data_IF_963496592453
#
_entry.id   IF_963496592453
#
_cell.length_a   1.000
_cell.length_b   1.000
_cell.length_c   1.000
_cell.angle_alpha   90.00
_cell.angle_beta   90.00
_cell.angle_gamma   90.00
#
_symmetry.space_group_name_H-M   'P 1'
#
loop_
_entity.id
_entity.type
_entity.pdbx_description
1 polymer ?
#
# COMPACT_ATOMS: atom_id res chain seq x y z
N UNK A 1 32.37 4.94 -47.26
CA UNK A 1 32.30 3.81 -46.47
C UNK A 1 33.02 3.96 -45.47
N UNK A 2 33.98 4.84 -45.22
CA UNK A 2 34.85 5.06 -43.73
C UNK A 2 33.77 6.09 -42.96
N UNK A 3 33.13 7.02 -43.04
CA UNK A 3 32.11 7.79 -42.32
C UNK A 3 31.31 7.43 -41.91
N UNK A 4 30.84 6.03 -42.50
CA UNK A 4 29.88 5.28 -41.58
C UNK A 4 30.04 4.81 -40.33
N UNK A 5 31.61 3.90 -40.77
CA UNK A 5 32.14 3.19 -39.56
C UNK A 5 32.38 4.40 -38.21
N UNK A 6 32.89 5.42 -38.58
CA UNK A 6 33.15 6.48 -37.70
C UNK A 6 31.78 7.49 -36.80
N UNK A 7 30.51 7.20 -37.60
CA UNK A 7 29.09 7.42 -36.50
C UNK A 7 29.14 6.73 -35.68
N UNK A 8 29.01 5.09 -36.60
CA UNK A 8 28.73 4.32 -35.37
C UNK A 8 29.45 3.71 -34.13
N UNK A 9 31.13 4.17 -34.63
CA UNK A 9 31.93 4.08 -33.26
C UNK A 9 32.20 5.38 -32.29
N UNK A 10 31.24 6.62 -32.76
CA UNK A 10 31.06 7.55 -32.27
C UNK A 10 29.39 7.64 -30.94
N UNK A 11 28.23 6.74 -31.99
CA UNK A 11 27.40 6.59 -31.07
C UNK A 11 27.35 4.82 -30.27
N UNK A 12 28.60 4.37 -30.18
CA UNK A 12 29.01 3.42 -29.47
C UNK A 12 29.58 4.17 -28.15
N UNK A 13 30.70 4.94 -28.28
CA UNK A 13 30.90 5.36 -27.20
C UNK A 13 30.35 6.47 -26.53
N UNK A 14 29.25 7.66 -27.22
CA UNK A 14 28.20 8.00 -26.80
C UNK A 14 27.06 7.05 -25.40
N UNK A 15 26.81 5.62 -26.42
CA UNK A 15 25.97 5.29 -25.21
C UNK A 15 26.54 4.39 -23.74
N UNK A 16 27.92 4.32 -24.26
CA UNK A 16 29.03 3.89 -23.00
C UNK A 16 29.05 4.69 -22.12
N UNK A 17 29.17 5.90 -22.20
CA UNK A 17 29.34 7.19 -21.32
C UNK A 17 27.90 7.49 -21.16
N UNK A 18 26.84 7.39 -21.80
CA UNK A 18 25.77 7.64 -21.43
C UNK A 18 25.53 6.25 -19.91
N UNK A 19 25.95 5.24 -20.21
CA UNK A 19 25.67 4.15 -19.16
C UNK A 19 26.61 4.06 -17.88
N UNK A 20 27.77 4.55 -18.48
CA UNK A 20 28.56 4.85 -17.28
C UNK A 20 28.27 5.86 -16.35
N UNK A 21 28.06 6.93 -16.86
CA UNK A 21 27.13 8.09 -15.84
C UNK A 21 26.23 7.45 -15.67
N UNK A 22 25.43 6.67 -15.57
CA UNK A 22 23.95 6.71 -15.09
C UNK A 22 24.50 5.53 -13.54
N UNK A 23 25.39 4.64 -13.92
CA UNK A 23 25.60 3.79 -13.23
C UNK A 23 26.71 4.89 -12.53
N UNK A 24 27.62 5.31 -12.22
CA UNK A 24 28.43 6.28 -11.57
C UNK A 24 27.22 6.94 -10.22
N UNK A 25 25.78 7.18 -11.22
CA UNK A 25 24.97 8.03 -10.28
C UNK A 25 24.06 7.05 -9.48
N UNK A 26 24.15 5.39 -9.81
CA UNK A 26 22.97 4.90 -8.95
C UNK A 26 24.25 4.16 -7.90
N UNK A 27 25.49 4.07 -8.28
CA UNK A 27 26.28 3.47 -7.25
C UNK A 27 27.33 4.19 -6.50
N UNK A 28 27.68 5.24 -6.90
CA UNK A 28 28.84 6.19 -5.93
C UNK A 28 28.18 6.98 -5.34
N UNK A 29 27.25 7.28 -4.17
CA UNK A 29 26.78 8.09 -3.53
C UNK A 29 28.24 8.88 -2.95
N UNK A 30 28.85 9.94 -3.08
CA UNK A 30 29.75 10.97 -2.34
C UNK A 30 29.82 10.82 -0.96
N UNK A 31 30.49 10.55 0.08
CA UNK A 31 30.27 10.99 1.51
C UNK A 31 30.07 11.82 1.48
N UNK A 32 28.88 12.12 2.50
CA UNK A 32 28.29 13.46 3.23
C UNK A 32 29.07 13.93 3.84
N UNK A 33 29.63 15.20 3.08
CA UNK A 33 30.75 15.83 3.81
C UNK A 33 30.05 16.51 5.28
N UNK A 34 30.50 16.20 6.74
CA UNK A 34 30.21 16.57 7.93
C UNK A 34 30.67 18.59 8.01
N UNK A 35 29.69 19.06 7.74
CA UNK A 35 29.33 20.11 8.03
C UNK A 35 29.90 20.64 9.67
N UNK A 36 30.97 21.34 10.00
CA UNK A 36 31.22 22.06 11.25
C UNK A 36 30.19 22.49 11.93
N UNK A 37 29.39 22.46 13.28
CA UNK A 37 28.62 23.91 13.35
C UNK A 37 29.05 25.07 13.90
N UNK A 38 28.44 26.11 13.15
CA UNK A 38 28.99 27.46 12.99
C UNK A 38 27.79 28.30 14.30
N UNK A 39 27.73 28.44 15.21
CA UNK A 39 26.59 28.89 15.75
C UNK A 39 25.95 30.02 15.47
N UNK A 40 24.50 30.05 16.03
CA UNK A 40 23.89 31.84 16.35
C UNK A 40 24.06 32.86 15.17
N UNK A 41 22.35 32.44 14.56
CA UNK A 41 21.72 33.67 14.27
C UNK A 41 20.56 33.80 14.01
N UNK A 42 19.51 34.40 14.82
CA UNK A 42 18.47 35.43 15.31
C UNK A 42 17.36 34.75 14.37
N UNK A 43 16.17 34.31 14.74
CA UNK A 43 14.65 34.04 14.58
C UNK A 43 14.13 34.83 13.30
N UNK A 44 13.80 33.75 13.00
CA UNK A 44 12.45 34.02 11.68
C UNK A 44 11.87 32.93 12.08
N UNK A 45 10.55 33.44 12.28
CA UNK A 45 9.67 32.45 12.84
C UNK A 45 9.45 31.24 11.81
N UNK A 46 9.88 29.85 12.46
CA UNK A 46 9.88 28.48 11.52
C UNK A 46 8.65 28.49 11.77
N UNK A 47 7.64 27.83 10.79
CA UNK A 47 6.17 26.91 11.37
C UNK A 47 6.53 25.99 12.29
N UNK A 48 5.61 26.08 13.34
CA UNK A 48 5.29 25.16 14.36
C UNK A 48 5.80 23.85 14.15
N UNK A 49 6.73 23.06 14.48
CA UNK A 49 7.00 21.54 14.68
C UNK A 49 5.85 21.42 15.87
N UNK A 50 4.98 21.20 15.30
CA UNK A 50 3.70 20.44 15.75
C UNK A 50 4.39 18.94 16.09
N UNK A 51 4.74 18.80 17.35
CA UNK A 51 5.77 17.61 17.84
C UNK A 51 4.07 16.62 17.98
N UNK A 52 4.63 15.64 16.75
CA UNK A 52 3.41 14.23 16.60
C UNK A 52 4.66 13.71 17.57
N UNK A 53 3.82 13.32 18.50
CA UNK A 53 4.43 12.70 20.23
C UNK A 53 3.15 12.00 20.12
N UNK A 54 2.38 11.16 19.15
CA UNK A 54 1.94 10.20 19.59
C UNK A 54 2.93 8.80 19.87
N UNK A 55 2.70 8.75 20.99
CA UNK A 55 3.40 7.54 22.31
C UNK A 55 3.10 6.39 20.75
N UNK A 56 4.23 5.98 20.82
CA UNK A 56 4.72 4.90 19.53
C UNK A 56 3.64 3.68 19.78
N UNK A 57 3.04 3.23 18.66
CA UNK A 57 2.31 2.10 18.79
C UNK A 57 2.81 1.26 19.05
N UNK A 58 2.53 0.19 20.24
CA UNK A 58 2.82 -0.50 21.32
C UNK A 58 3.71 -1.42 20.14
N UNK A 59 5.11 -1.68 20.21
CA UNK A 59 5.60 -2.21 19.42
C UNK A 59 5.14 -4.08 20.30
N UNK A 60 4.29 -4.47 20.74
CA UNK A 60 3.53 -5.51 21.41
C UNK A 60 2.68 -5.76 20.78
N UNK A 61 3.06 -7.08 19.60
CA UNK A 61 1.97 -8.31 19.73
C UNK A 61 2.92 -9.05 18.29
N UNK A 62 3.26 -9.92 19.18
CA UNK A 62 3.12 -11.58 19.47
C UNK A 62 1.98 -11.48 18.02
N UNK A 63 3.03 -12.69 17.67
CA UNK A 63 2.47 -13.56 16.72
C UNK A 63 1.84 -14.57 17.30
N UNK A 64 0.89 -14.43 17.97
CA UNK A 64 0.14 -15.53 18.73
C UNK A 64 -0.67 -16.46 17.52
N UNK A 65 -0.57 -17.64 17.40
CA UNK A 65 -1.09 -18.37 16.81
C UNK A 65 -2.78 -18.47 17.29
N UNK A 66 -3.64 -18.04 16.34
CA UNK A 66 -5.32 -18.41 16.68
C UNK A 66 -5.88 -19.15 17.24
N UNK A 67 -5.97 -19.38 18.63
CA UNK A 67 -6.71 -20.29 19.26
C UNK A 67 -8.60 -20.14 19.07
N UNK A 68 -9.11 -21.77 18.83
CA UNK A 68 -10.07 -21.49 18.63
C UNK A 68 -10.74 -21.27 19.76
N UNK A 69 -12.09 -20.87 20.29
CA UNK A 69 -12.76 -21.14 20.75
C UNK A 69 -13.20 -20.21 22.41
N UNK A 70 -12.58 -19.33 22.12
CA UNK A 70 -13.08 -18.26 23.32
C UNK A 70 -14.09 -16.87 22.93
N UNK A 71 -14.64 -16.64 23.85
CA UNK A 71 -15.98 -14.89 23.65
C UNK A 71 -15.26 -14.04 23.53
N UNK A 72 -13.94 -13.92 24.16
CA UNK A 72 -13.40 -12.63 23.90
C UNK A 72 -11.79 -12.56 22.86
N UNK A 73 -12.41 -13.45 21.97
CA UNK A 73 -11.61 -13.69 20.56
C UNK A 73 -12.46 -12.96 19.16
N UNK A 74 -11.76 -12.56 18.47
CA UNK A 74 -12.59 -11.93 17.07
C UNK A 74 -13.14 -13.11 16.23
N UNK A 75 -14.49 -12.71 15.54
CA UNK A 75 -14.25 -13.84 14.53
C UNK A 75 -14.32 -13.28 13.15
N UNK A 76 -14.17 -14.00 12.26
CA UNK A 76 -14.03 -14.10 10.59
C UNK A 76 -15.59 -13.48 10.42
N UNK A 77 -15.54 -12.19 9.66
CA UNK A 77 -16.83 -12.14 8.81
C UNK A 77 -16.17 -12.36 7.23
N UNK A 78 -16.93 -13.11 6.13
CA UNK A 78 -16.55 -12.84 5.32
C UNK A 78 -17.25 -11.79 4.28
N UNK A 79 -16.72 -11.18 3.34
CA UNK A 79 -17.24 -10.32 2.61
C UNK A 79 -16.71 -10.51 1.21
N UNK A 80 -17.64 -10.34 0.22
CA UNK A 80 -17.64 -11.41 -0.89
C UNK A 80 -18.53 -9.56 -1.69
N UNK A 81 -17.82 -9.50 -3.02
CA UNK A 81 -18.15 -8.48 -3.68
C UNK A 81 -17.93 -9.47 -5.68
N UNK A 82 -18.00 -8.95 -6.48
CA UNK A 82 -17.16 -9.64 -7.85
C UNK A 82 -15.90 -9.83 -8.19
N UNK A 83 -15.36 -8.56 -7.32
CA UNK A 83 -13.57 -8.92 -7.40
C UNK A 83 -12.80 -9.07 -6.29
N UNK A 84 -13.42 -9.39 -5.15
CA UNK A 84 -12.61 -9.27 -4.13
C UNK A 84 -13.48 -10.26 -3.40
N UNK A 85 -12.77 -11.34 -2.80
CA UNK A 85 -13.38 -12.31 -1.29
C UNK A 85 -12.11 -12.10 -0.50
N UNK A 86 -12.82 -11.24 0.62
CA UNK A 86 -12.54 -11.18 1.92
C UNK A 86 -12.67 -11.63 3.22
N UNK A 87 -11.95 -11.57 4.42
CA UNK A 87 -12.02 -12.12 5.55
C UNK A 87 -11.80 -10.56 6.59
N UNK A 88 -12.41 -10.32 7.04
CA UNK A 88 -12.62 -9.05 8.25
C UNK A 88 -12.62 -9.73 9.57
N UNK A 89 -11.39 -9.95 10.56
CA UNK A 89 -11.81 -9.70 11.89
C UNK A 89 -11.90 -9.13 12.73
N UNK A 90 -12.97 -9.35 13.46
CA UNK A 90 -13.83 -8.39 14.61
C UNK A 90 -12.99 -7.89 16.04
N UNK A 91 -11.87 -8.42 15.62
CA UNK A 91 -10.85 -7.69 16.79
C UNK A 91 -9.71 -6.22 15.70
N UNK A 92 -9.84 -5.72 16.00
CA UNK A 92 -9.49 -4.50 15.11
C UNK A 92 -10.52 -3.95 13.85
N UNK A 93 -11.40 -4.55 13.85
CA UNK A 93 -12.01 -4.89 12.63
C UNK A 93 -11.12 -4.40 10.89
N UNK A 94 -10.01 -5.86 11.51
CA UNK A 94 -8.58 -5.60 10.66
C UNK A 94 -8.83 -6.82 9.50
N UNK A 95 -8.67 -6.31 8.06
CA UNK A 95 -8.51 -7.32 6.98
C UNK A 95 -7.55 -8.38 6.88
N UNK A 96 -7.66 -9.45 7.38
CA UNK A 96 -6.88 -10.77 7.75
C UNK A 96 -6.51 -11.15 6.15
N UNK A 97 -7.56 -11.58 5.36
CA UNK A 97 -7.44 -12.58 4.51
C UNK A 97 -8.44 -11.66 3.01
N UNK A 98 -7.42 -11.62 2.06
CA UNK A 98 -8.03 -11.37 0.19
C UNK A 98 -7.66 -11.87 -0.78
N UNK A 99 -8.81 -12.30 -1.01
CA UNK A 99 -8.43 -13.17 -2.44
C UNK A 99 -9.06 -12.78 -3.64
N UNK A 100 -8.54 -12.67 -4.87
CA UNK A 100 -8.71 -12.43 -6.29
C UNK A 100 -9.09 -13.64 -6.78
N UNK A 101 -10.69 -13.73 -7.02
CA UNK A 101 -11.56 -14.69 -7.93
C UNK A 101 -10.82 -14.71 -8.85
N UNK A 102 -10.91 -13.32 -9.85
CA UNK A 102 -10.34 -13.36 -11.30
C UNK A 102 -8.96 -13.87 -11.63
N UNK A 103 -8.17 -14.03 -10.73
CA UNK A 103 -6.78 -13.99 -10.83
C UNK A 103 -6.36 -15.50 -10.36
N UNK A 104 -6.58 -16.22 -11.11
CA UNK A 104 -6.81 -17.86 -10.73
C UNK A 104 -4.36 -17.96 -10.39
N UNK A 105 -3.80 -19.05 -9.52
CA UNK A 105 -2.36 -18.54 -9.50
C UNK A 105 -1.78 -19.49 -10.45
N UNK A 106 -2.73 -20.56 -11.55
CA UNK A 106 -2.15 -20.96 -12.59
C UNK A 106 -3.24 -21.28 -13.38
N UNK A 107 -3.25 -21.26 -14.87
CA UNK A 107 -4.01 -21.21 -15.70
C UNK A 107 -4.86 -22.11 -15.81
N UNK A 108 -3.96 -23.15 -15.55
CA UNK A 108 -4.65 -24.73 -15.37
C UNK A 108 -5.67 -24.82 -14.10
N UNK A 109 -5.51 -24.17 -13.44
CA UNK A 109 -6.32 -24.40 -11.75
C UNK A 109 -6.92 -22.46 -11.75
N UNK A 110 -8.28 -22.54 -12.22
CA UNK A 110 -9.12 -21.74 -12.23
C UNK A 110 -9.47 -21.68 -10.66
N UNK A 111 -9.87 -22.84 -9.80
CA UNK A 111 -10.26 -22.97 -8.82
C UNK A 111 -9.61 -22.44 -7.52
N UNK A 112 -8.16 -21.63 -7.89
CA UNK A 112 -7.06 -21.93 -6.79
C UNK A 112 -6.61 -20.31 -7.06
N UNK A 113 -7.43 -19.01 -6.39
CA UNK A 113 -7.18 -18.06 -7.12
C UNK A 113 -6.19 -17.22 -5.89
N UNK A 114 -5.62 -15.96 -6.52
CA UNK A 114 -4.63 -15.19 -5.69
C UNK A 114 -5.00 -15.05 -4.75
N UNK A 115 -4.12 -15.45 -3.30
CA UNK A 115 -4.66 -15.21 -2.13
C UNK A 115 -3.49 -13.85 -2.12
N UNK A 116 -3.59 -12.44 -1.48
CA UNK A 116 -2.88 -11.19 -0.96
C UNK A 116 -2.88 -11.44 0.27
N UNK A 117 -4.15 -11.30 1.04
CA UNK A 117 -3.79 -11.51 2.41
C UNK A 117 -3.75 -12.32 2.86
N UNK A 118 -2.89 -12.76 3.83
CA UNK A 118 -3.06 -14.22 4.76
C UNK A 118 -2.25 -14.03 6.24
N UNK A 119 -3.31 -14.72 7.01
CA UNK A 119 -2.73 -14.66 8.51
C UNK A 119 -1.90 -15.52 8.85
N UNK A 120 -1.83 -16.53 8.00
CA UNK A 120 -0.74 -17.60 8.18
C UNK A 120 0.90 -16.97 8.36
N UNK A 121 1.23 -17.83 9.72
CA UNK A 121 2.96 -17.34 10.24
C UNK A 121 3.50 -17.34 8.80
N UNK A 122 3.40 -18.67 7.83
CA UNK A 122 4.31 -18.29 6.94
C UNK A 122 4.42 -17.19 5.97
N UNK A 123 3.46 -17.12 5.40
CA UNK A 123 2.89 -16.30 4.28
C UNK A 123 2.34 -14.42 4.93
N UNK A 124 2.51 -14.26 6.27
CA UNK A 124 1.61 -13.56 7.05
C UNK A 124 1.45 -11.92 6.02
N UNK A 125 0.69 -11.30 5.93
CA UNK A 125 0.17 -10.35 5.17
C UNK A 125 -1.24 -10.06 5.45
N UNK A 126 -1.31 -8.95 6.11
CA UNK A 126 -2.85 -8.62 7.12
C UNK A 126 -2.03 -6.42 6.51
N UNK A 127 -3.49 -5.88 6.89
CA UNK A 127 -4.05 -4.47 7.19
C UNK A 127 -4.72 -4.73 8.61
N UNK A 128 -3.93 -3.30 9.64
CA UNK A 128 -4.32 -3.26 10.76
C UNK A 128 -4.52 -2.17 10.29
N UNK A 129 -5.76 -1.23 11.33
CA UNK A 129 -5.89 0.13 11.24
C UNK A 129 -7.23 0.40 12.24
N UNK A 130 -6.95 1.91 13.27
CA UNK A 130 -7.77 2.06 14.13
C UNK A 130 -7.84 3.55 14.03
N UNK A 131 -8.42 3.69 15.31
CA UNK A 131 -7.83 5.46 15.79
C UNK A 131 -7.20 5.10 16.90
N UNK A 132 -6.46 6.20 17.59
CA UNK A 132 -5.00 6.57 18.53
C UNK A 132 -5.96 7.31 19.24
N UNK A 133 -5.53 7.06 21.13
CA UNK A 133 -6.11 8.38 21.67
C UNK A 133 -4.68 8.87 22.11
N UNK A 134 -4.32 9.88 22.18
CA UNK A 134 -3.55 10.90 22.18
C UNK A 134 -3.39 10.91 24.10
N UNK A 135 -3.92 10.57 24.47
CA UNK A 135 -4.49 10.51 25.87
C UNK A 135 -3.52 9.24 26.29
N UNK A 136 -3.62 8.35 25.81
CA UNK A 136 -3.42 6.91 26.16
C UNK A 136 -4.79 6.35 26.67
N UNK A 137 -5.46 6.92 26.28
CA UNK A 137 -7.65 6.31 27.16
C UNK A 137 -7.69 4.92 26.69
N UNK A 138 -8.92 4.30 26.02
CA UNK A 138 -9.64 3.48 26.00
C UNK A 138 -9.82 3.98 24.55
N UNK A 139 -9.37 3.04 23.44
CA UNK A 139 -8.84 3.56 22.20
C UNK A 139 -9.39 2.03 21.14
N UNK A 140 -10.52 2.63 19.63
CA UNK A 140 -10.38 1.30 18.70
C UNK A 140 -9.65 1.07 18.21
N UNK A 141 -8.22 0.64 18.32
CA UNK A 141 -7.18 0.20 17.71
C UNK A 141 -7.15 -1.38 17.18
N UNK A 142 -6.25 -2.20 16.95
CA UNK A 142 -6.43 -2.82 15.99
C UNK A 142 -6.40 -3.84 17.66
N UNK A 143 -6.37 -4.22 18.35
CA UNK A 143 -6.63 -5.13 19.19
C UNK A 143 -8.34 -4.58 20.18
N UNK A 144 -9.00 -3.87 19.76
CA UNK A 144 -10.11 -3.55 20.60
C UNK A 144 -11.01 -4.69 19.59
N UNK A 145 -12.04 -5.04 20.57
CA UNK A 145 -13.44 -6.01 19.69
C UNK A 145 -14.39 -4.72 19.24
N UNK A 146 -14.78 -4.77 18.31
CA UNK A 146 -15.84 -4.41 17.37
C UNK A 146 -17.08 -5.29 16.98
N UNK A 147 -18.29 -4.61 16.73
CA UNK A 147 -19.85 -6.00 16.75
C UNK A 147 -19.84 -5.32 15.34
N UNK A 148 -19.61 -6.22 14.35
CA UNK A 148 -20.33 -6.40 13.15
C UNK A 148 -22.18 -6.73 13.03
N UNK A 149 -22.62 -5.64 12.30
CA UNK A 149 -24.37 -5.55 12.01
C UNK A 149 -24.57 -6.94 11.28
N UNK A 150 -23.95 -7.75 10.98
CA UNK A 150 -24.30 -9.48 10.04
C UNK A 150 -22.87 -10.26 10.68
N UNK A 151 -23.26 -11.45 10.07
CA UNK A 151 -22.06 -12.23 10.16
C UNK A 151 -21.40 -12.40 8.93
N UNK A 152 -22.27 -12.03 7.54
CA UNK A 152 -21.71 -12.04 5.93
C UNK A 152 -22.16 -10.78 5.57
N UNK A 153 -21.10 -10.61 4.80
CA UNK A 153 -21.56 -9.37 3.74
C UNK A 153 -21.37 -9.91 2.15
N UNK A 154 -22.24 -9.57 1.60
CA UNK A 154 -22.08 -9.72 -0.16
C UNK A 154 -22.50 -8.63 -0.95
N UNK A 155 -22.05 -8.24 -1.82
CA UNK A 155 -22.52 -7.80 -3.10
C UNK A 155 -23.35 -8.07 -3.76
N UNK A 156 -24.78 -7.96 -3.81
CA UNK A 156 -26.06 -8.57 -4.14
C UNK A 156 -26.12 -8.04 -6.03
N UNK A 157 -26.14 -8.57 -6.91
CA UNK A 157 -26.86 -8.30 -7.91
C UNK A 157 -27.82 -7.24 -8.02
N UNK A 158 -27.13 -6.22 -9.15
CA UNK A 158 -27.71 -4.85 -9.12
C UNK A 158 -27.54 -3.49 -8.14
N UNK A 159 -26.70 -3.86 -7.42
CA UNK A 159 -25.80 -3.25 -5.96
C UNK A 159 -24.88 -2.56 -6.60
N UNK A 160 -24.02 -1.26 -6.20
CA UNK A 160 -22.62 -1.00 -6.79
C UNK A 160 -21.96 -0.92 -5.55
N UNK A 161 -22.36 -0.56 -4.72
CA UNK A 161 -21.67 -0.52 -3.43
C UNK A 161 -22.09 -1.27 -2.59
N UNK A 162 -20.97 -1.61 -1.85
CA UNK A 162 -21.15 -2.79 -0.52
C UNK A 162 -20.51 -2.01 0.76
N UNK A 163 -21.54 -1.73 1.79
CA UNK A 163 -20.89 -0.70 3.41
C UNK A 163 -21.23 -2.22 3.65
N UNK A 164 -19.48 -2.33 4.90
CA UNK A 164 -20.08 -3.25 5.98
C UNK A 164 -19.55 -2.33 7.15
N UNK A 165 -20.43 -2.21 8.02
CA UNK A 165 -20.31 -1.57 9.69
C UNK A 165 -20.00 -2.01 10.40
N UNK A 166 -19.05 -1.97 11.84
CA UNK A 166 -18.34 -2.89 12.44
C UNK A 166 -18.60 -1.26 13.64
N UNK A 167 -19.28 -1.23 14.79
CA UNK A 167 -19.21 -0.47 15.85
C UNK A 167 -18.55 -0.59 17.11
N UNK A 168 -17.40 -0.61 17.73
CA UNK A 168 -16.81 0.15 19.10
C UNK A 168 -17.43 0.90 19.83
N UNK A 169 -17.83 0.60 21.07
CA UNK A 169 -17.73 1.53 22.24
C UNK A 169 -17.50 1.52 23.37
N UNK A 170 -16.47 2.30 24.03
CA UNK A 170 -16.00 2.92 25.42
C UNK A 170 -17.30 2.76 26.48
N UNK A 171 -16.81 2.41 27.65
CA UNK A 171 -17.43 2.39 28.63
C UNK A 171 -17.68 4.07 28.90
N UNK A 172 -16.95 4.93 28.61
CA UNK A 172 -17.61 6.26 28.87
C UNK A 172 -17.77 7.50 28.27
N UNK A 173 -18.23 6.75 27.26
CA UNK A 173 -19.23 7.42 26.33
C UNK A 173 -18.46 7.56 24.51
N UNK A 174 -17.25 7.02 24.78
CA UNK A 174 -16.87 7.31 22.95
C UNK A 174 -17.42 6.27 22.05
N UNK A 175 -18.09 6.28 21.11
CA UNK A 175 -19.08 5.58 19.91
C UNK A 175 -18.12 5.45 18.56
N UNK A 176 -17.46 4.23 18.09
CA UNK A 176 -16.54 4.96 16.90
C UNK A 176 -17.48 3.65 16.37
N UNK A 177 -18.11 4.32 14.97
CA UNK A 177 -18.54 3.11 13.77
C UNK A 177 -17.71 3.25 12.33
N UNK A 178 -16.85 2.27 12.34
CA UNK A 178 -15.77 1.57 11.25
C UNK A 178 -16.36 1.34 10.43
N UNK A 179 -16.57 1.77 8.87
CA UNK A 179 -17.42 1.77 7.49
C UNK A 179 -16.01 0.96 6.92
N UNK A 180 -16.55 -0.03 6.09
CA UNK A 180 -15.47 -0.20 4.84
C UNK A 180 -16.66 -0.19 3.95
N UNK A 181 -16.20 0.28 3.18
CA UNK A 181 -17.35 0.58 1.23
C UNK A 181 -16.33 0.02 0.24
N UNK A 182 -16.56 -1.45 -0.42
CA UNK A 182 -16.29 -1.59 -1.13
C UNK A 182 -17.62 -1.34 -2.79
N UNK A 183 -16.76 -0.92 -3.59
CA UNK A 183 -17.64 -0.46 -5.05
C UNK A 183 -17.00 -1.89 -5.84
N UNK A 184 -18.30 -1.93 -6.61
CA UNK A 184 -18.35 -2.85 -7.85
C UNK A 184 -17.32 -2.85 -9.10
N UNK A 185 -16.58 -3.96 -9.01
CA UNK A 185 -15.25 -3.75 -10.24
C UNK A 185 -14.19 -3.19 -9.81
N UNK A 186 -14.04 -2.49 -8.47
CA UNK A 186 -12.89 -2.12 -8.11
C UNK A 186 -11.96 -2.54 -6.54
N UNK A 187 -10.89 -2.74 -6.71
CA UNK A 187 -9.81 -2.99 -5.80
C UNK A 187 -9.62 -2.21 -4.82
N UNK A 188 -9.67 -0.93 -4.25
CA UNK A 188 -9.64 -0.07 -3.59
C UNK A 188 -11.25 -0.12 -2.68
N UNK A 189 -10.25 -0.07 -1.50
CA UNK A 189 -11.84 0.13 -0.54
C UNK A 189 -11.59 1.31 0.79
N UNK A 190 -12.82 1.87 0.53
CA UNK A 190 -12.60 3.06 1.70
C UNK A 190 -13.00 2.64 3.15
N UNK A 191 -12.30 3.29 3.97
CA UNK A 191 -12.43 2.85 5.63
C UNK A 191 -12.60 4.09 6.51
N UNK A 192 -13.85 4.23 6.62
CA UNK A 192 -14.51 5.79 7.09
C UNK A 192 -14.80 5.33 8.37
N UNK A 193 -14.27 5.99 9.42
CA UNK A 193 -14.58 5.71 11.21
C UNK A 193 -15.69 7.24 10.85
N UNK A 194 -16.67 7.53 11.86
CA UNK A 194 -17.59 7.90 12.82
C UNK A 194 -17.51 8.12 14.00
N UNK A 195 -16.78 9.11 14.53
CA UNK A 195 -16.68 8.43 15.84
C UNK A 195 -17.31 10.03 16.36
N UNK A 196 -17.89 9.24 17.20
CA UNK A 196 -19.55 10.33 18.29
C UNK A 196 -18.60 10.43 19.66
N UNK A 197 -18.00 11.52 20.18
CA UNK A 197 -18.08 11.90 21.55
C UNK A 197 -18.64 12.19 22.31
N UNK A 198 -19.72 11.37 23.37
CA UNK A 198 -20.98 11.91 24.04
C UNK A 198 -20.53 11.66 25.72
N UNK A 199 -18.82 11.68 25.75
CA UNK A 199 -17.54 12.51 26.92
C UNK A 199 -18.16 13.80 27.06
N UNK A 200 -18.05 14.18 28.46
CA UNK A 200 -17.89 15.44 28.90
C UNK A 200 -16.95 16.59 28.59
N UNK A 201 -15.46 15.41 28.19
CA UNK A 201 -14.40 16.72 28.06
C UNK A 201 -13.85 16.10 25.98
N UNK A 202 -13.44 16.61 25.55
CA UNK A 202 -13.19 16.62 24.37
C UNK A 202 -12.15 15.31 24.30
N UNK A 203 -12.04 15.04 23.05
CA UNK A 203 -11.38 13.51 22.74
C UNK A 203 -10.10 14.12 21.56
N UNK A 204 -9.24 13.35 21.61
CA UNK A 204 -7.78 14.00 20.95
C UNK A 204 -7.31 12.65 20.23
N UNK A 205 -7.64 12.03 18.99
CA UNK A 205 -7.14 11.36 18.73
C UNK A 205 -6.92 11.56 17.27
N UNK A 206 -6.12 10.60 15.96
CA UNK A 206 -5.47 10.15 14.81
C UNK A 206 -6.13 8.37 14.82
N UNK A 207 -6.17 8.75 13.26
CA UNK A 207 -6.42 7.65 12.56
C UNK A 207 -5.02 6.79 11.79
N UNK A 208 -4.85 6.03 12.04
CA UNK A 208 -3.31 4.72 11.48
C UNK A 208 -4.18 3.74 10.24
N UNK A 209 -3.16 3.45 9.48
CA UNK A 209 -3.37 2.36 9.06
C UNK A 209 -1.54 1.75 9.07
N UNK A 210 -1.83 0.38 9.44
CA UNK A 210 -0.74 -0.38 9.33
C UNK A 210 -0.72 -2.05 8.06
N UNK A 211 -0.30 -2.00 7.56
CA UNK A 211 0.63 -3.12 6.41
C UNK A 211 1.55 -3.82 6.99
N UNK A 212 1.38 -5.26 7.37
CA UNK A 212 2.67 -5.83 7.72
C UNK A 212 2.62 -6.87 6.85
N UNK A 213 3.62 -7.26 6.59
CA UNK A 213 3.65 -8.29 5.87
C UNK A 213 5.63 -9.01 5.93
N UNK A 214 5.39 -10.21 6.22
CA UNK A 214 6.66 -11.44 5.91
C UNK A 214 7.25 -11.09 5.03
N UNK A 215 8.81 -10.31 5.52
CA UNK A 215 9.36 -11.12 4.20
C UNK A 215 10.36 -12.39 3.48
N UNK A 216 9.88 -12.63 2.40
CA UNK A 216 10.26 -13.71 1.97
C UNK A 216 11.89 -13.14 0.96
N UNK A 217 12.67 -13.46 1.32
CA UNK A 217 13.85 -13.49 0.19
C UNK A 217 13.51 -13.96 -1.14
N UNK A 218 13.74 -13.10 -2.33
CA UNK A 218 13.59 -13.79 -3.68
C UNK A 218 15.24 -14.27 -3.82
N UNK A 219 15.36 -15.57 -4.17
CA UNK A 219 16.31 -16.72 -4.98
C UNK A 219 16.85 -15.95 -6.26
N UNK A 220 17.52 -15.06 -6.99
CA UNK A 220 16.73 -14.30 -8.43
C UNK A 220 17.50 -15.50 -9.24
N UNK A 221 16.62 -15.59 -9.86
CA UNK A 221 17.34 -16.83 -10.86
C UNK A 221 17.53 -15.83 -12.66
N UNK A 222 18.72 -16.35 -12.94
CA UNK A 222 19.11 -15.51 -14.21
C UNK A 222 17.85 -16.09 -15.57
N UNK A 223 17.34 -16.93 -15.92
CA UNK A 223 16.75 -17.04 -16.40
C UNK A 223 14.72 -17.35 -16.42
N UNK A 224 14.90 -16.57 -14.88
CA UNK A 224 13.30 -16.35 -14.65
C UNK A 224 12.88 -14.59 -14.26
N UNK A 225 12.83 -14.05 -15.65
CA UNK A 225 11.99 -12.77 -15.54
C UNK A 225 11.36 -12.20 -14.76
N UNK A 226 10.59 -12.88 -14.13
CA UNK A 226 9.53 -12.59 -12.62
C UNK A 226 10.30 -12.24 -11.77
N UNK A 227 11.78 -12.88 -11.49
CA UNK A 227 12.45 -12.36 -10.41
C UNK A 227 13.06 -11.21 -10.35
N UNK A 228 13.04 -10.17 -11.68
CA UNK A 228 13.58 -9.30 -11.72
C UNK A 228 12.94 -8.00 -11.44
N UNK A 229 11.42 -8.33 -11.06
CA UNK A 229 10.58 -7.30 -11.08
C UNK A 229 10.67 -6.86 -8.82
N UNK A 230 10.89 -5.67 -8.66
CA UNK A 230 10.94 -5.58 -7.16
C UNK A 230 9.92 -5.97 -6.86
N UNK A 231 9.87 -6.39 -5.20
CA UNK A 231 8.86 -7.24 -4.55
C UNK A 231 9.30 -6.39 -3.19
N UNK A 232 8.51 -5.89 -2.75
CA UNK A 232 8.91 -5.58 -1.58
C UNK A 232 8.30 -3.96 -0.82
N UNK A 233 8.02 -3.34 0.41
CA UNK A 233 8.29 -2.03 0.81
C UNK A 233 8.07 -1.05 0.06
N UNK A 234 7.46 0.37 -0.74
CA UNK A 234 7.76 1.03 -0.97
C UNK A 234 6.69 1.94 -0.35
N UNK A 235 7.45 3.49 -0.52
CA UNK A 235 6.84 4.49 -0.55
C UNK A 235 7.06 6.16 -1.34
N UNK A 236 5.75 6.51 -0.99
CA UNK A 236 5.45 7.96 -1.83
C UNK A 236 5.46 8.99 -1.04
N UNK A 237 6.38 9.88 -0.80
CA UNK A 237 5.47 11.48 0.24
C UNK A 237 4.86 12.45 -0.74
N UNK A 238 3.91 12.14 -1.78
CA UNK A 238 3.66 13.46 -2.19
C UNK A 238 4.42 13.40 -3.33
N UNK A 239 5.71 13.51 -3.72
CA UNK A 239 6.75 14.25 -4.49
C UNK A 239 7.51 12.76 -5.48
N UNK A 240 7.97 12.15 -4.35
CA UNK A 240 9.39 11.13 -4.91
C UNK A 240 9.04 9.91 -4.29
N UNK A 241 8.57 8.34 -5.49
CA UNK A 241 8.71 7.35 -5.10
C UNK A 241 10.37 6.66 -4.63
N UNK A 242 9.46 5.81 -3.71
CA UNK A 242 11.33 5.06 -3.37
C UNK A 242 10.66 4.05 -2.95
N UNK A 243 11.56 2.88 -3.58
CA UNK A 243 11.59 1.46 -3.55
C UNK A 243 12.62 1.28 -1.94
N UNK A 244 11.74 0.73 -0.86
CA UNK A 244 12.60 0.59 0.40
C UNK A 244 13.19 -0.98 0.46
N UNK A 245 15.14 -0.87 0.92
CA UNK A 245 15.23 -2.25 1.10
C UNK A 245 14.95 -2.41 2.29
N UNK A 246 14.61 -3.87 2.65
CA UNK A 246 13.94 -4.93 3.35
C UNK A 246 15.06 -4.60 4.24
N UNK A 247 15.89 -5.14 3.82
CA UNK A 247 17.41 -5.44 4.75
C UNK A 247 18.00 -4.57 5.63
N UNK A 248 17.94 -3.22 4.90
CA UNK A 248 18.36 -1.97 5.31
C UNK A 248 17.49 -1.44 6.49
N UNK A 249 16.10 -1.47 6.24
CA UNK A 249 14.64 -1.30 7.57
C UNK A 249 15.46 -1.77 8.88
N UNK A 250 15.75 -3.20 8.79
CA UNK A 250 16.64 -3.16 10.34
C UNK A 250 17.35 -2.45 10.63
N UNK A 251 18.50 -1.65 10.38
CA UNK A 251 19.55 -0.63 10.71
C UNK A 251 18.85 0.43 10.44
N UNK A 252 17.90 0.88 9.59
CA UNK A 252 17.56 2.05 9.58
C UNK A 252 16.06 2.46 9.47
N UNK A 253 15.40 2.33 10.16
CA UNK A 253 13.74 2.54 10.02
C UNK A 253 13.55 3.94 9.46
N UNK A 254 12.92 3.73 8.30
CA UNK A 254 12.21 5.05 7.93
C UNK A 254 11.61 5.40 8.64
N UNK A 255 11.42 7.03 8.67
CA UNK A 255 10.51 7.89 9.32
C UNK A 255 10.33 9.00 8.82
N UNK A 256 9.38 9.28 8.26
CA UNK A 256 9.14 10.73 7.62
C UNK A 256 7.73 11.25 7.50
N UNK A 257 7.46 12.74 7.79
CA UNK A 257 5.82 13.27 7.32
C UNK A 257 5.82 14.29 6.20
N UNK A 258 4.74 14.15 5.44
CA UNK A 258 4.71 14.40 4.12
C UNK A 258 2.84 14.39 3.92
N UNK A 259 2.51 15.45 2.84
CA UNK A 259 1.42 15.29 2.41
C UNK A 259 0.91 14.50 1.39
N UNK A 260 -0.15 13.84 1.14
CA UNK A 260 -1.00 13.54 -0.60
C UNK A 260 0.22 12.07 -0.26
N UNK A 261 0.86 11.22 0.52
CA UNK A 261 1.40 10.43 0.11
C UNK A 261 0.81 9.25 0.63
N UNK A 262 1.58 7.87 0.11
CA UNK A 262 0.80 6.62 0.80
C UNK A 262 2.32 5.77 0.89
N UNK A 263 1.78 4.03 1.73
CA UNK A 263 2.81 3.32 1.34
C UNK A 263 2.14 2.13 1.13
N UNK A 264 3.06 1.39 0.24
CA UNK A 264 2.79 -0.25 -0.26
C UNK A 264 3.48 -0.99 0.01
N UNK A 265 2.71 -2.09 -0.13
CA UNK A 265 3.78 -3.86 -0.71
C UNK A 265 3.68 -3.87 -1.97
N UNK A 266 4.55 -3.84 -3.07
CA UNK A 266 4.52 -3.82 -4.29
C UNK A 266 4.59 -5.86 -4.11
N UNK A 267 4.35 -6.16 -5.68
CA UNK A 267 4.74 -7.19 -5.91
C UNK A 267 4.81 -7.60 -7.26
N UNK A 268 5.28 -8.23 -7.86
CA UNK A 268 5.28 -8.46 -9.81
C UNK A 268 3.88 -7.49 -10.40
N UNK A 269 2.60 -8.41 -10.13
CA UNK A 269 1.37 -8.31 -10.72
C UNK A 269 0.21 -7.49 -9.84
N UNK A 270 0.48 -7.47 -8.22
CA UNK A 270 -0.24 -6.94 -7.07
C UNK A 270 0.60 -6.13 -6.33
N UNK A 271 -0.72 -5.41 -6.04
CA UNK A 271 -0.02 -4.13 -5.34
C UNK A 271 -1.50 -4.71 -3.56
N UNK A 272 -1.05 -3.93 -2.14
CA UNK A 272 -1.33 -3.45 -1.49
C UNK A 272 -0.95 -2.15 -0.97
N UNK A 273 -2.03 -1.09 -1.00
CA UNK A 273 -1.21 0.04 -0.34
C UNK A 273 -2.22 0.77 0.80
N UNK A 274 -1.67 1.40 1.06
CA UNK A 274 -2.25 2.19 2.46
C UNK A 274 -2.35 3.86 1.87
N UNK A 275 -3.54 3.95 1.80
CA UNK A 275 -3.47 5.83 1.25
C UNK A 275 -4.27 6.16 2.54
N UNK A 276 -3.72 7.44 3.21
CA UNK A 276 -4.45 8.23 4.53
C UNK A 276 -4.79 9.04 3.56
N UNK A 277 -5.59 10.40 4.42
CA UNK A 277 -6.38 11.65 3.50
C UNK A 277 -5.11 12.45 2.82
N UNK A 278 -5.34 12.95 2.02
CA UNK A 278 -4.46 13.88 1.17
C UNK A 278 -4.60 14.46 1.50
N UNK A 279 -4.98 15.44 2.46
CA UNK A 279 -6.12 16.58 3.44
C UNK A 279 -5.45 16.43 4.58
N UNK A 280 -4.06 17.00 4.70
CA UNK A 280 -3.31 16.93 6.14
C UNK A 280 -1.73 16.13 6.29
N UNK A 281 -1.10 16.48 6.81
CA UNK A 281 -0.23 15.78 6.87
C UNK A 281 -0.09 14.42 7.37
N UNK A 282 0.57 13.35 6.95
CA UNK A 282 0.77 12.06 7.92
C UNK A 282 2.00 11.74 8.44
N UNK A 283 1.67 11.21 9.14
CA UNK A 283 4.09 10.58 9.20
C UNK A 283 3.76 8.68 9.04
N UNK A 284 4.47 9.10 7.84
CA UNK A 284 5.18 7.43 7.70
C UNK A 284 5.82 6.86 7.90
N UNK A 285 5.80 5.90 8.65
CA UNK A 285 7.01 4.51 9.16
C UNK A 285 7.14 3.37 8.51
N UNK A 286 8.36 2.61 8.54
CA UNK A 286 8.90 1.64 7.75
C UNK A 286 9.76 0.84 8.91
N UNK A 287 9.35 -0.43 9.23
CA UNK A 287 10.07 -0.87 10.37
C UNK A 287 10.18 -2.74 9.88
N UNK A 288 11.67 -2.99 10.05
CA UNK A 288 11.46 -4.19 10.30
C UNK A 288 11.51 -4.98 11.78
N UNK A 289 11.13 -5.81 11.79
CA UNK A 289 11.36 -6.75 12.51
C UNK A 289 10.87 -8.54 12.85
N UNK A 290 11.64 -9.30 13.57
CA UNK A 290 11.15 -11.15 13.16
C UNK A 290 11.13 -11.45 11.69
N UNK A 291 11.90 -10.89 10.84
CA UNK A 291 11.52 -10.50 9.49
C UNK A 291 10.03 -10.46 9.09
N UNK A 292 9.59 -9.33 10.26
CA UNK A 292 7.91 -8.97 9.35
C UNK A 292 8.39 -7.49 9.09
N UNK A 293 8.12 -6.45 7.68
CA UNK A 293 7.89 -5.54 7.76
C UNK A 293 6.87 -4.28 7.93
N UNK A 294 6.97 -3.83 8.43
CA UNK A 294 5.75 -2.70 9.38
C UNK A 294 5.53 -1.45 8.41
N UNK A 295 4.90 -1.15 7.68
CA UNK A 295 3.77 0.02 6.88
C UNK A 295 3.14 0.84 7.91
N UNK A 296 3.66 2.05 8.43
CA UNK A 296 2.54 2.77 9.23
C UNK A 296 2.36 4.41 8.55
N UNK A 297 1.01 4.32 7.62
CA UNK A 297 0.93 5.95 8.14
C UNK A 297 -0.06 6.27 9.74
N UNK A 298 0.22 7.42 9.85
CA UNK A 298 -0.66 7.99 11.21
C UNK A 298 -0.92 9.08 10.47
N UNK A 299 -2.16 9.66 10.53
CA UNK A 299 -2.95 11.07 10.22
C UNK A 299 -3.35 11.75 11.67
N UNK A 300 -3.05 12.84 11.11
CA UNK A 300 -3.18 13.99 11.98
C UNK A 300 -3.88 14.31 13.34
N UNK A 301 -3.50 14.47 14.46
CA UNK A 301 -4.51 14.57 15.67
C UNK A 301 -5.95 15.85 15.58
N UNK A 302 -7.04 15.49 15.94
CA UNK A 302 -7.80 16.03 15.70
C UNK A 302 -8.80 15.51 17.05
N UNK A 303 -9.13 17.17 17.37
CA UNK A 303 -10.18 17.01 18.42
C UNK A 303 -11.47 17.13 18.32
N UNK A 304 -12.28 16.40 19.11
CA UNK A 304 -13.19 16.24 18.95
C UNK A 304 -14.13 16.69 20.21
N UNK A 305 -14.86 17.71 20.19
CA UNK A 305 -15.43 18.13 21.47
C UNK A 305 -16.52 17.83 22.23
N UNK A 306 -17.10 17.55 23.13
CA UNK A 306 -18.23 16.79 24.19
C UNK A 306 -19.19 17.24 22.79
N UNK A 307 -19.95 16.21 22.88
CA UNK A 307 -21.19 16.20 21.90
C UNK A 307 -21.00 16.20 20.81
N UNK A 308 -19.56 16.06 20.02
CA UNK A 308 -19.52 16.09 18.78
C UNK A 308 -19.29 15.11 17.86
N UNK A 309 -19.57 15.07 16.73
CA UNK A 309 -19.03 13.44 15.59
C UNK A 309 -18.24 14.38 14.92
N UNK A 310 -17.25 13.43 14.29
CA UNK A 310 -15.68 13.86 13.61
C UNK A 310 -15.70 12.35 12.74
N UNK A 311 -15.41 12.61 11.74
CA UNK A 311 -14.96 11.68 10.69
C UNK A 311 -13.60 11.55 10.12
N UNK A 312 -12.99 10.29 10.14
CA UNK A 312 -11.75 9.86 9.84
C UNK A 312 -11.82 8.73 8.51
N UNK A 313 -10.99 9.20 7.44
CA UNK A 313 -11.08 8.57 6.78
C UNK A 313 -9.74 8.17 5.99
N UNK A 314 -9.78 6.82 4.94
CA UNK A 314 -8.60 6.32 4.18
C UNK A 314 -9.02 5.12 3.47
N UNK A 315 -7.90 5.06 2.69
CA UNK A 315 -7.99 4.26 1.30
C UNK A 315 -7.15 3.13 1.35
N UNK A 316 -7.69 1.85 1.00
CA UNK A 316 -6.78 0.67 1.14
C UNK A 316 -6.81 0.19 -0.58
N UNK A 317 -5.96 -0.07 -1.09
CA UNK A 317 -5.70 -0.41 -2.18
C UNK A 317 -5.66 -2.22 -2.08
N UNK A 318 -6.11 -3.18 -2.33
CA UNK A 318 -5.60 -5.07 -2.78
C UNK A 318 -5.80 -5.33 -4.00
N UNK A 319 -4.99 -5.01 -4.69
CA UNK A 319 -5.66 -6.06 -6.45
C UNK A 319 -4.60 -5.77 -7.22
N UNK A 320 -4.65 -6.13 -8.71
CA UNK A 320 -3.48 -6.28 -9.68
C UNK A 320 -3.10 -4.96 -9.96
N UNK A 321 -2.30 -4.91 -10.29
CA UNK A 321 -1.55 -3.42 -11.16
C UNK A 321 -2.47 -2.85 -12.20
N UNK A 322 -3.66 -2.44 -12.03
CA UNK A 322 -4.46 -2.16 -13.22
C UNK A 322 -4.19 -0.61 -13.63
N UNK A 323 -3.33 0.12 -14.24
CA UNK A 323 -2.98 1.62 -14.05
C UNK A 323 -4.13 2.39 -13.80
N UNK A 324 -5.11 2.08 -14.60
CA UNK A 324 -6.45 3.10 -14.41
C UNK A 324 -6.94 3.33 -13.35
N UNK A 325 -7.25 2.59 -12.55
CA UNK A 325 -7.56 2.23 -10.93
C UNK A 325 -6.86 2.72 -10.06
N UNK A 326 -4.97 2.46 -10.44
CA UNK A 326 -4.53 2.93 -9.58
C UNK A 326 -4.23 4.51 -9.96
N UNK A 327 -4.30 5.16 -11.28
CA UNK A 327 -4.38 6.40 -10.81
C UNK A 327 -5.88 7.31 -10.34
N UNK A 328 -6.66 6.48 -9.99
CA UNK A 328 -8.43 7.05 -9.71
C UNK A 328 -7.91 6.96 -7.76
N UNK A 329 -7.31 5.41 -7.44
CA UNK A 329 -6.93 5.27 -6.08
C UNK A 329 -6.17 6.39 -5.37
N UNK A 330 -5.63 7.14 -5.62
CA UNK A 330 -4.18 8.07 -5.26
C UNK A 330 -2.83 8.55 -6.36
N UNK A 331 -2.62 9.32 -6.29
CA UNK A 331 -1.99 10.17 -7.58
C UNK A 331 -0.74 9.55 -6.86
N UNK A 332 -0.05 9.39 -7.52
CA UNK A 332 1.55 8.81 -7.67
C UNK A 332 1.54 7.13 -8.14
N UNK A 333 0.20 6.29 -7.44
CA UNK A 333 0.08 4.99 -7.30
C UNK A 333 0.65 4.36 -8.65
N UNK A 334 0.32 4.60 -9.72
CA UNK A 334 0.83 4.15 -10.85
C UNK A 334 2.11 4.16 -10.70
N UNK A 335 3.11 4.76 -9.90
CA UNK A 335 4.46 4.25 -10.42
C UNK A 335 5.02 2.81 -9.85
N UNK A 336 3.91 2.42 -8.89
CA UNK A 336 4.46 0.88 -8.88
C UNK A 336 4.48 -0.05 -9.91
N UNK A 337 3.25 0.34 -11.20
CA UNK A 337 4.10 -0.56 -11.74
C UNK A 337 4.95 -0.66 -12.74
N UNK A 338 6.00 -1.51 -12.44
CA UNK A 338 7.81 -1.51 -13.05
C UNK A 338 7.90 -2.24 -14.75
N UNK A 339 8.11 -1.21 -15.04
CA UNK A 339 8.28 -1.99 -16.62
C UNK A 339 10.26 -2.07 -16.81
N UNK A 340 10.47 -2.41 -16.00
CA UNK A 340 11.86 -2.23 -15.91
C UNK A 340 12.92 -1.80 -16.11
N UNK A 341 14.24 -1.96 -16.85
CA UNK A 341 14.86 -0.99 -17.69
C UNK A 341 14.44 -0.98 -19.02
N UNK A 342 13.51 -1.28 -19.50
CA UNK A 342 12.79 -1.14 -21.10
C UNK A 342 11.55 -0.30 -20.96
N UNK A 343 11.40 0.57 -19.36
CA UNK A 343 10.38 1.32 -19.44
C UNK A 343 10.19 2.54 -20.79
N UNK A 344 11.11 3.27 -21.27
CA UNK A 344 11.41 4.10 -21.97
C UNK A 344 10.84 3.33 -23.79
N UNK A 345 10.85 2.18 -24.15
CA UNK A 345 10.34 1.34 -24.99
C UNK A 345 9.09 0.68 -24.45
N UNK A 346 8.77 0.29 -23.81
CA UNK A 346 7.39 -0.16 -22.94
C UNK A 346 6.59 0.40 -23.27
N UNK A 347 6.54 1.56 -22.47
CA UNK A 347 5.05 2.84 -22.57
C UNK A 347 5.08 3.06 -23.24
N UNK A 348 5.61 4.03 -24.58
CA UNK A 348 5.17 4.59 -25.94
C UNK A 348 4.28 2.56 -26.79
N UNK A 349 5.40 1.37 -26.60
CA UNK A 349 4.38 0.86 -27.03
C UNK A 349 3.19 0.16 -26.64
N UNK A 350 3.08 0.33 -24.99
CA UNK A 350 1.85 -0.06 -24.39
C UNK A 350 0.55 0.88 -24.98
N UNK A 351 1.17 2.10 -24.95
CA UNK A 351 -0.05 3.36 -25.31
C UNK A 351 -0.55 2.79 -26.69
N UNK A 352 0.02 2.35 -27.58
CA UNK A 352 0.11 2.32 -29.44
C UNK A 352 -0.92 0.91 -29.08
N UNK A 353 -0.56 -0.34 -28.30
CA UNK A 353 -1.40 -1.38 -28.44
C UNK A 353 -2.94 -1.02 -27.74
N UNK A 354 -2.84 -0.42 -26.72
CA UNK A 354 -4.12 0.12 -26.02
C UNK A 354 -4.60 0.86 -26.95
N UNK A 355 -4.66 2.08 -28.02
CA UNK A 355 -5.13 2.44 -28.68
C UNK A 355 -5.65 1.75 -30.07
N UNK A 356 -4.79 0.75 -30.80
CA UNK A 356 -4.96 -0.15 -31.21
C UNK A 356 -6.38 -1.66 -30.67
N UNK A 357 -6.12 -1.78 -29.38
CA UNK A 357 -7.37 -2.62 -29.04
C UNK A 357 -8.88 -1.88 -28.69
N UNK A 358 -8.61 -0.54 -28.64
CA UNK A 358 -10.05 0.42 -28.57
C UNK A 358 -10.49 0.64 -29.97
N UNK A 359 -10.08 0.09 -31.24
CA UNK A 359 -10.43 -0.01 -32.49
C UNK A 359 -10.56 -1.66 -32.86
N UNK A 360 -9.68 -2.47 -32.15
CA UNK A 360 -10.17 -3.93 -32.71
C UNK A 360 -10.95 -4.30 -31.81
N UNK A 361 -11.22 -4.28 -30.69
CA UNK A 361 -12.07 -5.05 -29.21
C UNK A 361 -11.00 -6.03 -28.84
N UNK A 362 -9.97 -6.15 -29.62
CA UNK A 362 -9.15 -7.80 -29.40
C UNK A 362 -7.79 -7.99 -29.24
N UNK A 363 -7.05 -8.25 -28.15
CA UNK A 363 -5.47 -8.05 -27.86
C UNK A 363 -4.96 -9.50 -28.89
N UNK A 364 -5.80 -10.54 -29.32
CA UNK A 364 -5.09 -11.93 -30.09
C UNK A 364 -5.10 -10.83 -31.52
N UNK A 365 -5.47 -10.58 -32.40
CA UNK A 365 -5.45 -9.99 -33.33
C UNK A 365 -4.22 -8.87 -33.14
N UNK A 366 -3.89 -8.45 -32.51
CA UNK A 366 -2.64 -7.45 -32.42
C UNK A 366 -1.44 -8.32 -32.47
N UNK A 367 -1.30 -8.99 -31.83
CA UNK A 367 -0.28 -10.42 -31.65
C UNK A 367 0.46 -10.95 -32.48
N UNK A 368 -0.92 -11.64 -33.36
CA UNK A 368 -1.00 -12.39 -34.46
C UNK A 368 -0.72 -12.05 -35.50
N UNK A 369 -0.84 -10.92 -35.80
CA UNK A 369 -0.65 -10.11 -37.76
C UNK A 369 0.74 -9.86 -37.34
N UNK A 370 1.58 -9.51 -36.13
CA UNK A 370 3.33 -9.94 -36.47
C UNK A 370 3.93 -10.93 -37.54
N UNK A 371 4.65 -10.60 -38.64
CA UNK A 371 4.89 -11.82 -39.45
C UNK A 371 6.13 -12.38 -38.64
N UNK A 372 5.95 -13.36 -38.57
CA UNK A 372 6.59 -14.74 -38.05
C UNK A 372 8.39 -13.96 -38.76
N UNK A 373 9.54 -13.79 -38.69
CA UNK A 373 10.74 -13.80 -39.19
C UNK A 373 10.78 -15.32 -40.04
N UNK A 374 9.79 -16.52 -39.87
CA UNK A 374 10.15 -17.30 -40.03
C UNK A 374 9.77 -18.21 -41.24
N UNK A 375 8.76 -16.95 -42.09
CA UNK A 375 8.16 -17.14 -43.22
C UNK A 375 8.38 -16.34 -44.60
N UNK A 376 9.97 -16.84 -44.59
CA UNK A 376 10.94 -16.08 -45.49
C UNK A 376 12.17 -17.06 -45.54
N UNK A 377 11.24 -18.40 -45.91
CA UNK A 377 12.74 -19.45 -46.32
C UNK A 377 11.77 -20.38 -47.57
#
# INVERSE_FOLDING_TARGET
>A
MENQRLFVWIAFAAVAWLTWQAWVQDYHKPPVAQQPAAANQTAAAAPRDVPVDIPGLPDQAEAQAVPQGDPDQGRLIPIMTDVLALKLDTRGADLVSALLPEYPVKKDRPDLPVQLLNPSTGNYFVFRSGLRDAAGGAEPNHQALFQAEADAFALEDGQDVLEVPLTWRSGDGLTVRKIYRLTRGRYDIDVRYEVTNDRTQPWNGASYVQLRRRHVPLERSMVDVDTYSYRGPVLYDGEKYEKLDVDDLFEEPVSTTATGGWLASSQHQFLAAAVPPAEGPAAYRATLKDGVYTLTAIGEVRTIGAGETAVFQETLFIGPKLQAQLKETAPGLQLTVDYGFLTIISQPLFWVLGKLHGLTGNWGCLLYTSPSPRDHG
#
